data_IF_811375504632
#
_entry.id   IF_811375504632
#
_cell.length_a   1.000
_cell.length_b   1.000
_cell.length_c   1.000
_cell.angle_alpha   90.00
_cell.angle_beta   90.00
_cell.angle_gamma   90.00
#
_symmetry.space_group_name_H-M   'P 1'
#
loop_
_entity.id
_entity.type
_entity.pdbx_description
1 polymer ?
#
# COMPACT_ATOMS: atom_id res chain seq x y z
N UNK A 1 22.73 20.45 -3.40
CA UNK A 1 22.79 19.36 -4.12
C UNK A 1 22.13 18.19 -4.10
N UNK A 2 21.55 18.32 -5.59
CA UNK A 2 20.82 17.51 -5.74
C UNK A 2 21.40 16.03 -6.22
N UNK A 3 21.13 15.07 -4.99
CA UNK A 3 21.74 13.64 -5.27
C UNK A 3 21.33 13.08 -6.71
N UNK A 4 21.87 12.76 -7.36
CA UNK A 4 21.69 12.08 -8.58
C UNK A 4 21.22 10.94 -8.40
N UNK A 5 20.06 10.07 -8.99
CA UNK A 5 19.55 8.42 -8.81
C UNK A 5 20.56 8.11 -9.60
N UNK A 6 21.76 7.49 -8.76
CA UNK A 6 22.52 6.29 -8.74
C UNK A 6 21.66 4.63 -9.12
N UNK A 7 21.18 4.43 -10.20
CA UNK A 7 20.56 3.18 -10.48
C UNK A 7 20.99 2.21 -10.19
N UNK A 8 23.19 2.07 -10.66
CA UNK A 8 23.44 1.24 -10.26
C UNK A 8 23.57 0.62 -9.06
N UNK A 9 23.94 1.51 -7.84
CA UNK A 9 23.74 1.50 -6.81
C UNK A 9 22.45 1.15 -5.94
N UNK A 10 21.58 1.66 -6.40
CA UNK A 10 19.81 1.38 -5.97
C UNK A 10 19.59 0.09 -6.37
N UNK A 11 20.23 -0.67 -7.77
CA UNK A 11 19.79 -2.02 -7.80
C UNK A 11 21.10 -2.93 -6.86
N UNK A 12 22.01 -2.71 -6.66
CA UNK A 12 22.89 -3.30 -5.23
C UNK A 12 21.90 -3.18 -4.29
N UNK A 13 21.46 -2.43 -3.88
CA UNK A 13 20.45 -2.12 -2.42
C UNK A 13 19.20 -2.69 -2.60
N UNK A 14 18.43 -2.74 -3.42
CA UNK A 14 17.15 -4.03 -4.22
C UNK A 14 17.68 -5.26 -3.73
N UNK A 15 18.95 -5.79 -4.37
CA UNK A 15 19.00 -6.92 -4.90
C UNK A 15 19.75 -7.54 -2.67
N UNK A 16 20.11 -6.64 -1.75
CA UNK A 16 20.54 -6.22 -0.78
C UNK A 16 18.90 -6.64 -0.22
N UNK A 17 18.44 -6.03 0.04
CA UNK A 17 16.82 -5.90 0.53
C UNK A 17 16.52 -7.49 0.19
N UNK A 18 16.31 -7.94 -0.96
CA UNK A 18 15.54 -9.15 -1.17
C UNK A 18 16.09 -10.22 -1.04
N UNK A 19 17.42 -10.64 -0.23
CA UNK A 19 17.64 -11.51 0.19
C UNK A 19 17.33 -11.77 1.81
N UNK A 20 16.52 -10.40 2.12
CA UNK A 20 16.65 -10.29 4.06
C UNK A 20 15.12 -11.75 3.84
N UNK A 21 15.51 -12.59 4.90
CA UNK A 21 14.70 -14.39 5.34
C UNK A 21 13.60 -13.28 5.71
N UNK A 22 13.77 -12.87 7.24
CA UNK A 22 13.00 -12.01 8.16
C UNK A 22 12.80 -10.57 8.17
N UNK A 23 11.83 -9.88 7.61
CA UNK A 23 12.04 -8.57 7.43
C UNK A 23 11.45 -8.51 8.97
N UNK A 24 11.96 -7.18 9.14
CA UNK A 24 10.91 -6.11 10.29
C UNK A 24 10.05 -5.44 9.62
N UNK A 25 9.03 -4.98 10.27
CA UNK A 25 7.62 -4.02 10.50
C UNK A 25 8.13 -3.16 9.57
N UNK A 26 9.37 -2.34 9.68
CA UNK A 26 9.63 -1.16 9.19
C UNK A 26 10.38 -1.66 7.74
N UNK A 27 11.29 -2.58 7.09
CA UNK A 27 11.39 -2.69 5.76
C UNK A 27 10.19 -3.32 4.86
N UNK A 28 9.37 -4.19 5.44
CA UNK A 28 7.97 -4.64 4.73
C UNK A 28 7.22 -3.37 4.59
N UNK A 29 7.30 -2.41 5.62
CA UNK A 29 6.41 -1.30 5.22
C UNK A 29 7.01 -0.08 4.44
N UNK A 30 8.17 -0.53 4.02
CA UNK A 30 9.12 0.06 3.05
C UNK A 30 9.05 0.05 1.81
N UNK A 31 9.21 -1.54 1.83
CA UNK A 31 9.06 -1.92 0.06
C UNK A 31 7.54 -2.23 -0.12
N UNK A 32 6.69 -2.51 0.71
CA UNK A 32 4.92 -2.39 0.50
C UNK A 32 4.82 -0.41 -0.41
N UNK A 33 5.68 0.36 0.73
CA UNK A 33 4.95 1.52 0.39
C UNK A 33 5.91 2.03 -1.54
N UNK A 34 7.14 1.56 -1.36
CA UNK A 34 7.91 1.78 -2.62
C UNK A 34 6.80 1.20 -3.90
N UNK A 35 6.57 -0.40 -3.67
CA UNK A 35 5.61 -1.23 -4.87
C UNK A 35 4.17 -0.57 -5.21
N UNK A 36 3.43 0.32 -4.13
CA UNK A 36 2.56 0.82 -3.85
C UNK A 36 2.98 2.34 -4.97
N UNK A 37 3.80 2.74 -5.01
CA UNK A 37 4.42 4.71 -5.66
C UNK A 37 4.85 4.03 -7.06
N UNK A 38 5.26 2.35 -7.35
CA UNK A 38 5.47 2.74 -8.75
C UNK A 38 3.93 1.25 -9.32
N UNK A 39 2.78 1.69 -8.84
CA UNK A 39 1.81 1.29 -9.25
C UNK A 39 1.06 -0.29 -9.03
N UNK A 40 1.65 -0.61 -7.98
CA UNK A 40 1.32 -2.11 -7.88
C UNK A 40 0.06 -1.90 -6.65
N UNK A 41 -1.11 -2.74 -6.92
CA UNK A 41 -1.99 -3.32 -6.33
C UNK A 41 -1.57 -3.93 -4.46
N UNK A 42 -1.96 -3.49 -3.60
CA UNK A 42 -2.01 -3.57 -2.48
C UNK A 42 -2.29 -4.99 -2.21
N UNK A 43 -3.12 -5.93 -3.03
CA UNK A 43 -3.36 -7.23 -2.89
C UNK A 43 -2.27 -8.07 -3.18
N UNK A 44 -1.74 -7.37 -3.99
CA UNK A 44 -0.37 -8.60 -4.73
C UNK A 44 0.73 -8.38 -3.55
N UNK A 45 0.90 -7.79 -2.80
CA UNK A 45 1.65 -7.36 -1.77
C UNK A 45 1.77 -8.00 -0.44
N UNK A 46 0.56 -8.89 0.02
CA UNK A 46 0.31 -9.03 1.35
C UNK A 46 1.42 -10.08 2.17
N UNK A 47 2.44 -10.75 1.09
CA UNK A 47 3.54 -11.66 1.50
C UNK A 47 4.88 -10.98 1.13
N UNK A 48 6.18 -11.31 2.47
CA UNK A 48 6.97 -10.99 1.92
C UNK A 48 7.66 -11.72 0.96
N UNK A 49 7.65 -13.30 0.32
CA UNK A 49 8.09 -13.86 -0.20
C UNK A 49 7.56 -12.95 -1.41
N UNK A 50 6.10 -12.80 -2.05
CA UNK A 50 6.31 -12.16 -3.17
C UNK A 50 7.52 -10.67 -3.28
N UNK A 51 6.98 -10.11 -2.14
CA UNK A 51 7.84 -8.63 -2.53
C UNK A 51 9.54 -9.06 -2.54
N UNK A 52 9.85 -9.86 -2.39
CA UNK A 52 11.11 -10.19 -2.10
C UNK A 52 11.59 -11.00 -4.08
N UNK A 53 10.23 -11.63 -4.45
CA UNK A 53 10.38 -12.10 -5.66
C UNK A 53 10.57 -11.26 -6.78
N UNK A 54 9.39 -10.14 -6.62
CA UNK A 54 9.01 -8.84 -7.04
C UNK A 54 10.88 -8.02 -7.10
N UNK A 55 11.43 -7.88 -6.05
CA UNK A 55 12.45 -6.94 -5.83
C UNK A 55 13.55 -7.77 -6.56
N UNK A 56 13.30 -8.97 -6.54
CA UNK A 56 14.84 -9.83 -7.75
C UNK A 56 14.46 -10.03 -9.31
N UNK A 57 13.18 -9.17 -9.55
CA UNK A 57 12.83 -9.47 -10.93
C UNK A 57 13.79 -8.35 -12.23
N UNK A 58 14.63 -9.37 -12.48
CA UNK A 58 15.17 -9.00 -13.67
C UNK A 58 15.54 -9.35 -14.83
N UNK A 59 14.64 -9.93 -15.07
CA UNK A 59 14.64 -10.75 -16.36
C UNK A 59 14.10 -10.06 -17.16
N UNK A 60 13.04 -9.57 -16.90
CA UNK A 60 11.82 -8.36 -17.89
C UNK A 60 12.20 -6.90 -17.56
N UNK A 61 12.57 -6.36 -18.26
CA UNK A 61 12.74 -4.31 -18.41
C UNK A 61 11.26 -4.13 -17.58
N UNK A 62 10.50 -4.21 -17.91
CA UNK A 62 9.37 -3.50 -17.55
C UNK A 62 9.01 -4.04 -16.25
N UNK A 63 9.34 -4.82 -15.66
CA UNK A 63 9.41 -5.63 -14.69
C UNK A 63 10.03 -5.03 -13.32
N UNK A 64 11.73 -4.82 -13.99
CA UNK A 64 12.72 -4.09 -13.19
C UNK A 64 12.34 -3.46 -12.43
N UNK A 65 12.29 -3.33 -10.72
CA UNK A 65 12.01 -1.94 -10.21
C UNK A 65 12.44 -1.06 -10.61
N UNK A 66 13.95 -0.78 -10.27
CA UNK A 66 15.14 0.63 -10.66
C UNK A 66 14.92 0.62 -11.98
N UNK A 67 14.42 0.39 -13.27
CA UNK A 67 14.04 1.18 -14.21
C UNK A 67 12.81 1.41 -14.26
N UNK A 68 11.63 0.95 -13.39
CA UNK A 68 10.15 1.43 -13.29
C UNK A 68 10.68 2.98 -11.80
N UNK A 69 11.21 2.64 -11.21
CA UNK A 69 12.21 4.18 -10.52
C UNK A 69 12.65 5.06 -11.16
N UNK A 70 13.44 4.76 -12.14
CA UNK A 70 14.10 6.00 -12.96
C UNK A 70 13.10 6.33 -14.15
N UNK A 71 11.89 5.63 -14.36
CA UNK A 71 11.01 6.21 -15.40
C UNK A 71 9.71 6.56 -14.73
N UNK A 72 9.65 7.15 -13.09
CA UNK A 72 8.67 7.17 -12.52
C UNK A 72 7.57 8.28 -13.16
N UNK A 73 6.55 8.24 -13.19
CA UNK A 73 5.44 8.70 -13.99
C UNK A 73 4.50 9.40 -12.34
N UNK A 74 4.49 10.65 -12.30
CA UNK A 74 3.40 10.40 -10.78
C UNK A 74 1.91 10.70 -10.90
N UNK A 75 1.67 10.96 -12.60
CA UNK A 75 0.52 10.55 -13.10
C UNK A 75 -0.49 9.25 -13.13
N UNK A 76 0.85 8.66 -13.23
CA UNK A 76 -0.04 7.22 -12.85
C UNK A 76 -0.25 6.49 -11.75
N UNK A 77 0.01 7.24 -10.42
CA UNK A 77 0.08 6.70 -9.46
C UNK A 77 -1.40 7.42 -8.83
N UNK A 78 -2.12 6.86 -8.61
CA UNK A 78 -3.38 7.07 -7.99
C UNK A 78 -3.38 7.98 -6.59
N UNK A 79 -4.27 8.50 -5.96
CA UNK A 79 -4.14 9.17 -4.95
C UNK A 79 -4.25 8.21 -3.44
N UNK A 80 -5.36 7.19 -3.36
CA UNK A 80 -5.08 6.19 -2.76
C UNK A 80 -3.92 5.77 -2.33
N UNK A 81 -3.33 4.51 -3.80
CA UNK A 81 -1.62 4.54 -3.47
C UNK A 81 -0.85 5.42 -2.76
N UNK A 82 -0.75 6.63 -3.26
CA UNK A 82 0.10 7.62 -2.59
C UNK A 82 -0.50 7.60 -1.20
N UNK A 83 -1.61 7.87 -0.58
CA UNK A 83 -2.03 7.93 0.67
C UNK A 83 -1.66 6.65 1.71
N UNK A 84 -1.95 6.11 1.10
CA UNK A 84 -1.44 4.54 1.53
C UNK A 84 -0.14 4.46 1.80
N UNK A 85 0.72 4.76 0.88
CA UNK A 85 2.49 4.73 1.45
C UNK A 85 3.19 5.96 2.09
N UNK A 86 1.97 6.39 2.28
CA UNK A 86 2.40 7.52 3.23
C UNK A 86 2.01 7.21 4.16
N UNK A 87 1.10 6.77 4.86
CA UNK A 87 0.28 6.03 6.02
C UNK A 87 1.75 4.79 6.61
N UNK A 88 1.87 3.87 5.33
CA UNK A 88 2.99 3.31 6.05
C UNK A 88 4.28 3.36 6.27
N UNK A 89 4.75 4.75 5.45
CA UNK A 89 5.99 5.38 5.93
C UNK A 89 5.94 6.30 7.30
N UNK A 90 4.74 7.06 7.65
CA UNK A 90 4.27 7.86 8.58
C UNK A 90 5.38 7.73 9.86
N UNK A 91 5.21 6.23 10.28
CA UNK A 91 5.65 5.94 11.39
C UNK A 91 6.82 5.47 11.68
N UNK A 92 7.81 5.83 10.48
CA UNK A 92 9.32 5.45 10.13
C UNK A 92 10.14 6.42 10.38
N UNK A 93 11.00 6.34 11.08
CA UNK A 93 12.49 7.41 10.65
C UNK A 93 13.54 6.62 10.05
N UNK A 94 14.35 7.41 9.42
CA UNK A 94 15.74 7.03 8.75
C UNK A 94 16.31 5.99 9.82
N UNK A 95 16.80 6.55 10.94
CA UNK A 95 17.24 5.50 11.87
C UNK A 95 16.57 4.26 12.26
N UNK A 96 15.31 3.90 12.05
CA UNK A 96 14.71 2.85 12.28
C UNK A 96 14.72 2.08 10.86
N UNK A 97 14.59 2.08 9.82
CA UNK A 97 14.61 1.64 8.84
C UNK A 97 16.27 1.51 8.78
N UNK A 98 17.22 2.33 8.90
CA UNK A 98 18.93 1.98 8.75
C UNK A 98 19.65 0.75 9.82
N UNK A 99 18.73 0.66 11.21
CA UNK A 99 18.53 -0.15 11.81
C UNK A 99 17.87 -1.77 11.45
N UNK A 100 17.12 -2.38 10.75
CA UNK A 100 17.04 -3.24 10.40
C UNK A 100 17.45 -3.87 8.66
N UNK A 101 17.83 -2.54 7.71
CA UNK A 101 18.26 -2.95 6.99
C UNK A 101 18.91 -1.25 6.24
N UNK A 102 19.98 -1.31 6.22
CA UNK A 102 20.79 -0.27 5.46
C UNK A 102 20.93 0.52 3.94
N UNK A 103 20.36 -0.99 3.09
CA UNK A 103 19.97 -0.63 2.18
C UNK A 103 19.13 0.03 1.69
N UNK A 104 17.49 -0.62 2.59
CA UNK A 104 16.56 0.04 2.25
C UNK A 104 16.54 1.65 2.69
N UNK A 105 17.14 2.30 3.23
CA UNK A 105 16.89 3.50 3.13
C UNK A 105 16.85 4.56 2.19
N UNK A 106 17.30 3.72 0.87
CA UNK A 106 17.54 4.69 -0.22
C UNK A 106 16.41 3.74 -0.94
N UNK A 107 16.10 3.65 -0.46
CA UNK A 107 14.28 3.15 -0.95
C UNK A 107 12.47 4.06 -0.07
N UNK A 108 13.55 4.10 1.70
CA UNK A 108 12.81 4.69 2.52
C UNK A 108 12.50 6.10 1.87
N UNK A 109 13.61 6.37 1.14
CA UNK A 109 14.16 8.14 0.80
C UNK A 109 13.41 8.55 -0.37
N UNK A 110 13.85 7.92 -1.64
CA UNK A 110 13.06 8.01 -2.74
C UNK A 110 11.76 7.68 -2.28
N UNK A 111 10.74 6.74 -1.81
CA UNK A 111 9.41 6.60 -1.69
C UNK A 111 8.94 7.69 -0.99
N UNK A 112 9.63 8.43 -0.04
CA UNK A 112 9.18 9.89 0.66
C UNK A 112 9.51 11.23 -0.49
N UNK A 113 9.98 11.23 -1.17
CA UNK A 113 10.40 12.20 -2.40
C UNK A 113 9.19 12.17 -3.13
N UNK A 114 9.08 10.74 -3.78
CA UNK A 114 8.38 10.33 -5.12
C UNK A 114 6.68 10.23 -4.35
N UNK A 115 5.96 10.30 -3.26
CA UNK A 115 5.28 10.43 -3.03
C UNK A 115 4.30 12.18 -2.91
N UNK A 116 5.62 13.35 -2.66
CA UNK A 116 5.55 14.25 -2.56
C UNK A 116 5.58 14.76 -3.67
N UNK A 117 6.21 14.10 -4.87
CA UNK A 117 5.88 14.72 -5.92
C UNK A 117 4.71 14.49 -6.56
N UNK A 118 3.79 13.18 -6.35
CA UNK A 118 2.28 12.63 -6.86
C UNK A 118 1.49 13.72 -6.44
N UNK A 119 1.88 13.94 -5.26
CA UNK A 119 0.92 15.62 -4.70
C UNK A 119 1.32 16.80 -4.71
N UNK A 120 2.32 17.04 -5.61
CA UNK A 120 2.55 18.55 -5.81
C UNK A 120 2.16 18.46 -6.96
N UNK A 121 2.22 17.31 -7.62
CA UNK A 121 1.92 17.14 -9.59
C UNK A 121 0.30 17.51 -9.34
N UNK A 122 -0.43 16.90 -8.52
CA UNK A 122 -1.72 16.67 -8.26
C UNK A 122 -2.26 18.49 -7.77
N UNK A 123 -1.49 19.17 -7.24
CA UNK A 123 -1.78 20.42 -6.97
C UNK A 123 -1.65 21.27 -8.11
N UNK A 124 -0.72 21.47 -9.20
CA UNK A 124 -0.23 22.16 -9.92
C UNK A 124 -1.43 21.93 -11.35
N UNK A 125 -2.23 20.57 -11.13
CA UNK A 125 -3.33 20.58 -11.97
C UNK A 125 -4.86 20.98 -11.65
N UNK A 126 -4.80 21.79 -10.81
CA UNK A 126 -5.98 22.54 -10.31
C UNK A 126 -7.18 21.34 -9.88
N UNK A 127 -6.89 20.06 -9.78
CA UNK A 127 -7.99 19.34 -9.22
C UNK A 127 -8.37 19.94 -7.85
N UNK A 128 -9.67 20.52 -8.19
CA UNK A 128 -10.68 21.33 -7.25
C UNK A 128 -11.65 20.27 -6.14
N UNK A 129 -10.34 19.69 -5.38
CA UNK A 129 -10.74 18.72 -4.63
C UNK A 129 -9.71 20.08 -3.23
N UNK A 130 -10.84 20.82 -2.70
CA UNK A 130 -10.42 21.73 -1.31
C UNK A 130 -9.14 21.53 -0.75
N UNK A 131 -8.40 22.76 -1.01
CA UNK A 131 -7.34 22.70 -0.33
C UNK A 131 -7.45 22.83 1.45
N UNK A 132 -7.74 21.60 1.68
CA UNK A 132 -8.11 21.07 2.94
C UNK A 132 -6.50 20.19 3.72
N UNK A 133 -6.25 20.70 4.96
CA UNK A 133 -4.48 20.67 5.35
C UNK A 133 -4.07 19.27 5.41
N UNK A 134 -4.88 18.22 4.43
CA UNK A 134 -3.79 17.20 3.50
C UNK A 134 -2.32 17.54 2.98
N UNK A 135 -2.76 18.69 2.26
CA UNK A 135 -1.20 18.75 1.61
C UNK A 135 -0.12 19.23 2.57
N UNK A 136 -0.86 20.23 3.79
CA UNK A 136 0.18 20.92 4.50
C UNK A 136 1.29 19.50 5.26
N UNK A 137 -0.13 18.91 5.70
CA UNK A 137 0.64 18.05 6.89
C UNK A 137 1.58 16.69 5.74
N UNK A 138 1.98 16.92 4.33
CA UNK A 138 2.57 16.15 3.27
C UNK A 138 3.96 16.74 3.65
N UNK A 139 4.29 18.43 3.54
CA UNK A 139 5.39 18.67 3.16
C UNK A 139 6.12 19.15 4.91
N UNK A 140 5.69 19.10 5.81
CA UNK A 140 6.03 18.96 7.04
C UNK A 140 6.25 17.55 7.31
N UNK A 141 5.56 16.59 6.88
CA UNK A 141 6.18 15.22 7.28
C UNK A 141 7.82 14.93 6.12
N UNK A 142 7.80 15.67 4.74
CA UNK A 142 9.17 15.42 4.43
C UNK A 142 10.09 16.27 4.81
N UNK A 143 9.63 17.26 5.15
CA UNK A 143 11.17 18.41 5.68
C UNK A 143 11.10 18.15 7.20
N UNK A 144 10.99 16.80 8.07
CA UNK A 144 11.75 16.24 8.96
C UNK A 144 11.25 17.33 9.63
N UNK A 145 10.29 18.11 9.96
CA UNK A 145 9.96 19.27 11.34
C UNK A 145 8.95 18.30 11.65
N UNK A 146 9.10 17.57 12.45
CA UNK A 146 8.31 16.38 13.84
C UNK A 146 8.20 17.03 15.08
N UNK A 147 7.77 18.49 14.94
CA UNK A 147 6.65 18.79 15.74
C UNK A 147 5.54 17.90 15.74
N UNK A 148 5.51 16.84 17.01
CA UNK A 148 4.56 16.38 17.73
C UNK A 148 3.73 17.29 18.34
N UNK A 149 2.72 17.85 17.12
CA UNK A 149 1.41 18.80 17.71
C UNK A 149 0.64 17.30 17.91
N UNK A 150 0.11 17.01 19.73
CA UNK A 150 -1.16 16.46 19.35
C UNK A 150 -2.25 16.82 18.84
N UNK A 151 -2.54 16.21 17.92
CA UNK A 151 -3.84 16.29 17.16
C UNK A 151 -4.79 16.46 18.65
N UNK A 152 -5.21 17.85 18.46
CA UNK A 152 -6.16 18.64 19.10
C UNK A 152 -6.92 18.42 19.06
N UNK A 153 -8.07 17.62 19.96
CA UNK A 153 -9.70 17.24 20.05
C UNK A 153 -10.34 18.19 19.46
N UNK A 154 -11.02 17.52 18.41
CA UNK A 154 -11.88 18.16 17.28
C UNK A 154 -13.22 18.08 18.06
N UNK A 155 -13.29 19.22 18.65
CA UNK A 155 -14.78 19.90 19.30
C UNK A 155 -15.72 19.05 18.48
N UNK A 156 -16.57 18.37 19.35
CA UNK A 156 -18.12 17.88 19.29
C UNK A 156 -18.76 18.75 18.95
N UNK A 157 -19.12 20.06 17.43
CA UNK A 157 -20.12 21.10 18.05
C UNK A 157 -21.26 21.13 16.54
N UNK A 158 -22.21 20.49 17.00
CA UNK A 158 -23.08 20.82 15.56
C UNK A 158 -23.37 20.16 14.51
N UNK A 159 -23.68 18.48 14.61
CA UNK A 159 -24.51 18.36 13.72
C UNK A 159 -25.98 17.67 14.38
N UNK A 160 -26.87 17.98 14.44
CA UNK A 160 -28.23 17.59 15.22
C UNK A 160 -29.29 17.92 14.17
N UNK A 161 -30.08 16.89 13.33
CA UNK A 161 -31.35 17.13 13.12
C UNK A 161 -31.17 16.69 11.42
N UNK A 162 -31.25 15.60 11.06
CA UNK A 162 -32.66 15.39 9.88
C UNK A 162 -32.40 13.61 10.21
N UNK A 163 -33.13 12.77 10.53
CA UNK A 163 -34.40 12.66 10.29
C UNK A 163 -34.33 11.08 9.44
N UNK A 164 -34.30 10.04 9.36
CA UNK A 164 -35.37 9.48 10.15
C UNK A 164 -36.01 8.41 8.64
N UNK A 165 -36.02 7.23 9.24
CA UNK A 165 -36.41 6.20 8.11
C UNK A 165 -35.88 5.71 6.85
N UNK A 166 -35.30 4.64 7.25
CA UNK A 166 -35.83 3.36 6.71
C UNK A 166 -35.82 2.02 7.08
N UNK A 167 -36.99 1.55 7.62
CA UNK A 167 -37.20 0.07 7.45
C UNK A 167 -36.62 -0.92 7.64
N UNK A 168 -37.15 -1.21 9.31
CA UNK A 168 -37.07 -2.82 9.68
C UNK A 168 -38.38 -3.54 8.41
N UNK A 169 -38.00 -4.40 7.78
CA UNK A 169 -39.00 -5.78 7.31
C UNK A 169 -37.64 -7.11 7.45
N UNK A 170 -37.75 -7.60 8.37
CA UNK A 170 -39.06 -8.76 8.69
C UNK A 170 -38.64 -9.84 7.04
N UNK A 171 -37.71 -10.73 7.93
CA UNK A 171 -37.80 -12.43 6.98
C UNK A 171 -37.85 -13.11 8.62
N UNK A 172 -39.22 -13.19 8.49
CA UNK A 172 -39.62 -15.02 9.32
C UNK A 172 -39.03 -15.50 7.98
N UNK A 173 -38.58 -16.76 8.96
CA UNK A 173 -38.48 -18.38 7.51
C UNK A 173 -39.02 -19.12 8.73
N UNK A 174 -40.52 -19.41 8.07
CA UNK A 174 -40.50 -20.63 9.17
C UNK A 174 -40.09 -21.95 9.17
N UNK A 175 -40.07 -23.00 10.02
CA UNK A 175 -39.79 -23.79 10.43
C UNK A 175 -40.71 -24.81 9.05
N UNK A 176 -40.03 -25.94 8.53
CA UNK A 176 -40.74 -27.08 8.42
C UNK A 176 -39.58 -28.49 8.50
N UNK A 177 -40.36 -29.31 9.12
CA UNK A 177 -39.89 -30.31 9.69
C UNK A 177 -39.97 -31.81 8.78
N UNK A 178 -39.24 -32.94 9.15
CA UNK A 178 -38.90 -33.81 7.91
C UNK A 178 -39.76 -34.87 7.56
N UNK A 179 -38.89 -35.83 7.07
CA UNK A 179 -39.53 -36.96 6.58
C UNK A 179 -39.13 -37.13 4.29
N UNK A 180 -38.32 -37.98 4.11
CA UNK A 180 -38.27 -39.16 3.58
C UNK A 180 -37.48 -39.95 3.40
N UNK A 181 -37.72 -41.11 3.76
CA UNK A 181 -36.75 -42.47 3.95
C UNK A 181 -36.11 -42.95 1.91
N UNK A 182 -35.37 -43.69 2.00
CA UNK A 182 -34.85 -44.80 1.10
C UNK A 182 -34.78 -44.58 -0.54
N UNK A 183 -33.94 -45.24 -0.77
CA UNK A 183 -33.59 -46.46 -1.31
C UNK A 183 -31.95 -46.79 -1.76
N UNK A 184 -31.73 -48.04 -1.41
CA UNK A 184 -30.37 -48.41 -1.87
C UNK A 184 -30.05 -48.70 -3.05
N UNK A 185 -28.74 -49.37 -3.44
CA UNK A 185 -28.36 -50.35 -4.51
C UNK A 185 -28.16 -49.99 -5.90
N UNK A 186 -27.14 -50.07 -6.49
CA UNK A 186 -26.44 -51.28 -5.96
C UNK A 186 -25.56 -50.99 -7.62
N UNK A 187 -24.05 -51.62 -7.44
CA UNK A 187 -23.44 -52.27 -8.76
C UNK A 187 -23.39 -52.07 -10.51
N UNK A 188 -22.74 -51.71 -11.07
CA UNK A 188 -21.23 -52.45 -11.26
C UNK A 188 -20.43 -52.41 -12.90
N UNK A 189 -19.15 -52.14 -13.06
CA UNK A 189 -18.64 -52.72 -14.01
C UNK A 189 -19.17 -52.41 -15.69
N UNK A 190 -17.63 -52.49 -15.97
CA UNK A 190 -17.37 -52.57 -17.52
C UNK A 190 -16.01 -51.74 -18.04
N UNK A 191 -15.27 -51.96 -18.55
CA UNK A 191 -14.18 -52.67 -19.50
C UNK A 191 -13.93 -51.83 -20.61
N UNK A 192 -12.49 -51.50 -21.00
CA UNK A 192 -12.07 -51.36 -21.92
C UNK A 192 -12.32 -51.20 -23.57
N UNK A 193 -11.47 -51.01 -24.71
CA UNK A 193 -10.10 -51.20 -24.74
C UNK A 193 -8.78 -50.90 -24.16
#
# INVERSE_FOLDING_TARGET
MEEEFDADKMEDDLDTVSRVRRPGAALHSVIMALFLILGESHREMADWKTLADMLSQNEKPEKRPVLRMSKFDPEAVTRDQARLAKKLLAPLTVDKVKAECEAATACFVWSKEKIQEVYDYRRSRGSNVTQTGYYQDISQWCSGVTEHKPLGSRTQTDLKQTENNYVKQSIKIGAISPETSFNSDVTSALKKP
#
